data_IF_793533726874
#
_entry.id   IF_793533726874
#
_cell.length_a   1.000
_cell.length_b   1.000
_cell.length_c   1.000
_cell.angle_alpha   90.00
_cell.angle_beta   90.00
_cell.angle_gamma   90.00
#
_symmetry.space_group_name_H-M   'P 1'
#
loop_
_entity.id
_entity.type
_entity.pdbx_description
1 polymer ?
#
# COMPACT_ATOMS: atom_id res chain seq x y z
N UNK A 1 -11.94 -5.51 -11.76
CA UNK A 1 -11.87 -6.04 -9.93
C UNK A 1 -10.87 -5.73 -9.64
N UNK A 2 -10.57 -4.91 -8.27
CA UNK A 2 -9.29 -4.90 -7.84
C UNK A 2 -9.28 -6.05 -6.70
N UNK A 3 -7.61 -6.33 -6.98
CA UNK A 3 -7.14 -6.71 -6.58
C UNK A 3 -6.85 -6.74 -4.87
N UNK A 4 -8.18 -6.87 -4.04
CA UNK A 4 -8.34 -7.03 -2.69
C UNK A 4 -6.42 -6.41 -1.76
N UNK A 5 -6.77 -5.55 -0.60
CA UNK A 5 -5.51 -5.18 -0.40
C UNK A 5 -5.06 -6.59 0.05
N UNK A 6 -5.68 -7.24 1.18
CA UNK A 6 -5.68 -8.47 1.80
C UNK A 6 -5.74 -9.83 1.02
N UNK A 7 -4.80 -9.99 -0.50
CA UNK A 7 -4.28 -11.16 -0.83
C UNK A 7 -2.99 -11.45 -0.53
N UNK A 8 -2.82 -12.43 0.04
CA UNK A 8 -1.50 -13.24 0.25
C UNK A 8 -1.29 -14.69 0.56
N UNK A 9 -0.42 -14.97 0.76
CA UNK A 9 -0.58 -16.78 1.36
C UNK A 9 -1.30 -16.99 2.12
N UNK A 10 -1.47 -16.59 3.49
CA UNK A 10 -2.00 -16.22 4.53
C UNK A 10 -3.36 -15.58 4.81
N UNK A 11 -3.78 -15.26 3.87
CA UNK A 11 -5.00 -14.85 3.60
C UNK A 11 -6.14 -16.08 2.85
N UNK A 12 -5.48 -16.54 2.27
CA UNK A 12 -5.56 -18.17 1.49
C UNK A 12 -6.25 -18.86 2.45
N UNK A 13 -5.52 -19.27 3.19
CA UNK A 13 -5.29 -20.66 4.42
C UNK A 13 -6.34 -19.91 5.66
N UNK A 14 -6.27 -18.43 5.76
CA UNK A 14 -7.34 -18.12 6.86
C UNK A 14 -8.88 -18.32 5.89
N UNK A 15 -9.31 -18.37 4.99
CA UNK A 15 -10.37 -18.41 4.04
C UNK A 15 -11.00 -19.86 4.37
N UNK A 16 -10.03 -21.09 4.58
CA UNK A 16 -10.43 -22.64 5.35
C UNK A 16 -10.30 -22.78 6.31
N UNK A 17 -9.89 -22.00 7.43
CA UNK A 17 -9.15 -22.70 8.70
C UNK A 17 -10.36 -21.56 9.80
N UNK A 18 -10.74 -20.26 9.15
CA UNK A 18 -11.06 -19.32 10.22
C UNK A 18 -11.90 -18.84 8.67
N UNK A 19 -13.33 -18.80 8.62
CA UNK A 19 -14.10 -18.38 7.73
C UNK A 19 -14.49 -17.07 8.17
N UNK A 20 -14.83 -16.45 9.26
CA UNK A 20 -15.58 -15.74 9.73
C UNK A 20 -14.36 -14.61 10.24
N UNK A 21 -12.70 -14.63 10.47
CA UNK A 21 -12.22 -13.62 10.17
C UNK A 21 -11.83 -13.54 9.15
N UNK A 22 -11.88 -14.48 7.95
CA UNK A 22 -11.78 -13.92 6.47
C UNK A 22 -13.05 -12.93 5.97
N UNK A 23 -14.03 -13.04 6.67
CA UNK A 23 -14.76 -12.21 6.32
C UNK A 23 -15.26 -10.76 6.75
N UNK A 24 -14.88 -10.68 8.02
CA UNK A 24 -13.97 -9.58 8.81
C UNK A 24 -13.08 -9.04 8.07
N UNK A 25 -12.00 -9.62 7.52
CA UNK A 25 -10.85 -8.94 6.68
C UNK A 25 -11.61 -8.26 6.07
N UNK A 26 -12.60 -9.35 5.06
CA UNK A 26 -12.79 -8.41 3.66
C UNK A 26 -13.58 -7.26 3.58
N UNK A 27 -14.39 -7.91 4.72
CA UNK A 27 -15.36 -6.51 5.07
C UNK A 27 -14.60 -5.30 5.65
N UNK A 28 -13.36 -5.09 6.18
CA UNK A 28 -12.93 -4.17 6.19
C UNK A 28 -12.13 -3.24 4.89
N UNK A 29 -11.66 -4.60 4.29
CA UNK A 29 -10.88 -3.86 3.17
C UNK A 29 -11.64 -2.64 2.30
N UNK A 30 -13.00 -3.45 1.87
CA UNK A 30 -14.48 -3.12 1.26
C UNK A 30 -14.33 -1.18 1.80
N UNK A 31 -14.36 -1.28 3.23
CA UNK A 31 -15.14 -0.40 4.16
C UNK A 31 -14.06 1.14 3.80
N UNK A 32 -12.59 0.54 4.32
CA UNK A 32 -11.65 1.47 4.23
C UNK A 32 -11.16 2.35 3.12
N UNK A 33 -11.42 1.67 1.63
CA UNK A 33 -11.57 1.98 0.33
C UNK A 33 -12.77 2.41 -0.03
N UNK A 34 -13.83 2.66 0.80
CA UNK A 34 -15.15 2.91 0.17
C UNK A 34 -15.16 4.66 0.73
N UNK A 35 -13.82 5.76 0.47
CA UNK A 35 -13.65 6.84 1.02
C UNK A 35 -15.12 7.75 0.46
N UNK A 36 -15.44 8.80 1.51
CA UNK A 36 -16.88 9.63 1.41
C UNK A 36 -16.66 10.36 0.62
N UNK A 37 -15.05 11.17 0.45
CA UNK A 37 -14.49 12.20 -0.01
C UNK A 37 -13.12 12.06 -0.62
N UNK A 38 -12.56 11.23 -0.14
CA UNK A 38 -11.13 11.00 -1.13
C UNK A 38 -11.42 9.39 -1.83
N UNK A 39 -10.89 9.72 -3.15
CA UNK A 39 -11.05 8.58 -3.93
C UNK A 39 -10.00 7.56 -3.56
N UNK A 40 -9.78 6.27 -4.05
CA UNK A 40 -9.24 5.30 -3.57
C UNK A 40 -7.82 5.54 -4.30
N UNK A 41 -7.33 6.40 -5.20
CA UNK A 41 -6.32 6.96 -5.86
C UNK A 41 -5.33 7.57 -4.67
N UNK A 42 -6.11 8.65 -4.48
CA UNK A 42 -5.34 9.24 -2.75
C UNK A 42 -5.46 8.43 -1.94
N UNK A 43 -6.73 7.39 -1.09
CA UNK A 43 -6.24 7.22 -0.16
C UNK A 43 -5.12 5.75 -0.47
N UNK A 44 -4.96 5.35 -2.00
CA UNK A 44 -3.58 4.12 -2.05
C UNK A 44 -2.04 5.07 -1.62
N UNK A 45 -2.16 6.45 -2.47
CA UNK A 45 -1.20 7.75 -1.77
C UNK A 45 -0.63 7.80 -0.04
N UNK A 46 -2.04 7.84 0.52
CA UNK A 46 -1.28 8.40 1.67
C UNK A 46 -1.32 6.61 2.09
N UNK A 47 -1.13 5.11 2.00
CA UNK A 47 -1.23 4.42 2.42
C UNK A 47 0.24 3.87 2.00
N UNK A 48 1.13 4.54 1.31
CA UNK A 48 1.80 4.14 0.77
C UNK A 48 3.18 5.04 1.39
N UNK A 49 2.35 6.27 1.70
CA UNK A 49 3.20 6.78 2.79
C UNK A 49 3.15 6.54 4.21
N UNK A 50 2.29 5.61 4.49
CA UNK A 50 2.44 5.22 6.01
C UNK A 50 3.01 3.78 6.00
N UNK A 51 3.06 3.33 4.81
CA UNK A 51 3.42 2.30 4.63
C UNK A 51 5.53 2.33 4.65
N UNK A 52 5.53 3.59 4.11
CA UNK A 52 7.16 4.07 3.67
C UNK A 52 7.84 4.40 4.82
N UNK A 53 7.15 4.89 6.00
CA UNK A 53 7.40 5.26 7.71
C UNK A 53 7.54 3.83 8.56
N UNK A 54 7.01 2.40 7.77
CA UNK A 54 7.52 1.47 8.59
C UNK A 54 8.85 0.94 8.41
N UNK A 55 9.40 0.17 9.51
CA UNK A 55 10.52 -0.89 9.14
C UNK A 55 10.36 -2.00 8.70
N UNK A 56 9.39 -2.14 7.95
CA UNK A 56 8.90 -3.40 7.19
C UNK A 56 8.97 -3.09 5.66
N UNK A 57 9.91 -3.46 5.34
CA UNK A 57 10.08 -2.83 3.42
C UNK A 57 9.03 -3.76 2.97
N UNK A 58 9.02 -4.78 3.41
CA UNK A 58 7.72 -5.84 2.12
C UNK A 58 6.51 -4.92 2.50
N UNK A 59 5.98 -4.60 2.86
CA UNK A 59 4.96 -3.63 3.02
C UNK A 59 5.03 -2.99 2.01
N UNK A 60 5.62 -1.84 1.76
CA UNK A 60 5.61 -0.44 0.83
C UNK A 60 6.33 -1.33 -0.32
N UNK A 61 7.02 -2.07 -0.45
CA UNK A 61 6.91 -2.75 -1.98
C UNK A 61 5.92 -2.97 -2.19
N UNK A 62 4.78 -3.96 -1.75
CA UNK A 62 3.61 -4.70 -1.89
C UNK A 62 2.56 -3.62 -2.28
N UNK A 63 2.53 -2.08 -1.51
CA UNK A 63 1.97 -0.98 -1.86
C UNK A 63 2.06 -0.38 -3.09
N UNK A 64 3.39 -0.16 -3.08
CA UNK A 64 3.77 0.45 -4.52
C UNK A 64 3.48 -0.20 -5.93
N UNK A 65 3.81 -1.72 -5.86
CA UNK A 65 3.34 -2.66 -6.79
C UNK A 65 2.51 -2.87 -7.14
N UNK A 66 1.15 -3.07 -6.28
CA UNK A 66 -0.32 -2.91 -6.36
C UNK A 66 -0.48 -1.38 -7.01
N UNK A 67 -0.50 0.04 -6.38
CA UNK A 67 -0.69 0.76 -6.72
C UNK A 67 -0.71 1.20 -8.54
N UNK A 68 1.00 0.62 -8.77
CA UNK A 68 1.69 0.30 -10.26
C UNK A 68 0.54 -0.44 -11.28
N UNK A 69 0.22 -1.37 -10.45
CA UNK A 69 -0.55 -2.52 -11.42
C UNK A 69 -1.80 -1.96 -11.79
N UNK A 70 -2.93 -1.59 -10.61
CA UNK A 70 -3.96 -1.78 -10.63
C UNK A 70 -4.11 -0.08 -10.52
N UNK A 71 -3.85 1.16 -10.68
CA UNK A 71 -4.00 2.61 -11.25
C UNK A 71 -2.95 3.17 -11.82
N UNK A 72 -1.94 2.96 -12.24
CA UNK A 72 -1.07 3.37 -13.06
C UNK A 72 -0.73 4.34 -12.26
N UNK A 73 -0.08 4.13 -10.96
CA UNK A 73 0.57 5.19 -10.14
C UNK A 73 2.04 5.31 -10.96
N UNK A 74 2.27 6.98 -11.07
CA UNK A 74 3.63 7.03 -12.19
C UNK A 74 4.69 6.97 -10.95
N UNK A 75 5.87 7.38 -11.28
CA UNK A 75 7.19 6.72 -10.43
C UNK A 75 7.23 8.73 -9.61
N UNK A 76 6.59 9.49 -10.64
CA UNK A 76 6.56 10.85 -10.08
C UNK A 76 5.55 11.03 -9.10
N UNK A 77 4.83 10.59 -9.00
CA UNK A 77 3.36 10.48 -8.00
C UNK A 77 4.10 9.73 -6.72
N UNK A 78 5.04 9.09 -6.71
CA UNK A 78 5.93 8.01 -5.77
C UNK A 78 6.45 9.23 -4.93
N UNK A 79 7.31 9.54 -6.03
CA UNK A 79 8.39 10.55 -5.12
C UNK A 79 8.04 11.95 -5.07
N UNK A 80 6.61 12.55 -5.23
CA UNK A 80 5.71 13.79 -4.29
C UNK A 80 5.50 12.85 -2.82
N UNK A 81 5.09 11.95 -3.02
CA UNK A 81 4.37 11.35 -1.67
C UNK A 81 5.71 10.77 -0.75
N UNK A 82 7.27 10.59 -1.02
CA UNK A 82 8.23 10.41 -0.07
C UNK A 82 8.95 11.92 0.08
N UNK A 83 8.94 12.80 -0.47
CA UNK A 83 8.85 14.08 -0.75
C UNK A 83 8.14 14.54 0.89
N UNK A 84 6.55 14.12 1.01
CA UNK A 84 6.14 14.15 2.64
C UNK A 84 6.86 13.34 3.79
N UNK A 85 7.15 12.04 3.20
CA UNK A 85 7.93 11.01 4.25
C UNK A 85 8.84 11.61 4.35
N UNK A 86 9.99 12.17 3.67
CA UNK A 86 10.84 12.94 4.10
C UNK A 86 11.01 13.88 5.02
N UNK A 87 9.99 14.73 4.70
CA UNK A 87 10.04 15.89 5.75
C UNK A 87 9.11 15.32 7.43
N UNK A 88 8.57 14.39 7.01
CA UNK A 88 7.50 14.05 8.58
C UNK A 88 8.20 13.28 9.43
N UNK A 89 9.38 12.17 8.79
CA UNK A 89 9.95 10.99 8.90
C UNK A 89 11.52 11.12 8.67
N UNK A 90 12.35 11.82 8.04
CA UNK A 90 13.44 12.32 8.03
C UNK A 90 13.90 10.77 6.80
N UNK A 91 15.08 11.34 7.03
CA UNK A 91 16.16 10.79 5.24
C UNK A 91 16.17 9.38 5.72
N UNK A 92 16.31 8.81 6.71
CA UNK A 92 15.97 7.23 6.69
C UNK A 92 15.21 6.15 6.08
N UNK A 93 13.94 6.78 6.37
CA UNK A 93 12.66 6.26 5.62
C UNK A 93 12.83 6.83 4.44
N UNK A 94 12.89 7.84 4.03
CA UNK A 94 13.19 7.95 2.65
C UNK A 94 14.30 7.45 1.90
N UNK A 95 15.41 7.38 2.20
CA UNK A 95 16.27 6.16 1.76
C UNK A 95 15.85 5.38 1.00
N UNK A 96 15.61 4.72 2.26
CA UNK A 96 15.01 3.02 2.27
C UNK A 96 13.83 2.78 1.33
N UNK A 97 12.61 3.47 1.25
CA UNK A 97 11.58 4.08 0.03
C UNK A 97 11.97 4.21 -1.37
N UNK A 98 13.26 4.80 -1.15
CA UNK A 98 13.21 5.38 -2.40
C UNK A 98 14.06 4.37 -3.57
N UNK A 99 14.96 3.18 -2.38
CA UNK A 99 15.71 2.39 -2.97
C UNK A 99 14.56 0.93 -3.33
N UNK A 100 13.62 1.02 -3.13
CA UNK A 100 12.84 0.12 -3.29
C UNK A 100 12.00 0.48 -4.33
N UNK A 101 12.05 2.33 -4.68
CA UNK A 101 10.88 2.48 -5.99
C UNK A 101 12.20 2.57 -7.11
N UNK A 102 13.00 2.58 -6.87
CA UNK A 102 13.71 2.40 -7.85
C UNK A 102 13.98 0.88 -8.32
N UNK A 103 13.72 -0.04 -7.48
CA UNK A 103 14.14 -1.28 -8.18
C UNK A 103 12.79 -1.82 -8.75
N UNK A 104 12.05 -0.88 -8.93
CA UNK A 104 9.96 -1.23 -9.62
C UNK A 104 9.78 -0.32 -10.65
N UNK A 105 10.71 0.58 -10.26
CA UNK A 105 10.42 1.70 -12.20
C UNK A 105 11.51 1.43 -12.87
N UNK A 106 12.98 0.88 -12.50
CA UNK A 106 13.50 0.69 -13.52
C UNK A 106 13.27 -0.67 -14.39
#
# INVERSE_FOLDING_TARGET
MSEKVFYGKGVRRIKKEDPELYDAIENLDKNVWNGSSLDYRTQKLIAIAISATSNEGNSFMKQVSKAKKELDISRDEIMDVLKVVLLTSGMPAFNKALEVVNKLYD
#
